data_IF_091028065658
#
_entry.id   IF_091028065658
#
_cell.length_a   1.000
_cell.length_b   1.000
_cell.length_c   1.000
_cell.angle_alpha   90.00
_cell.angle_beta   90.00
_cell.angle_gamma   90.00
#
_symmetry.space_group_name_H-M   'P 1'
#
loop_
_entity.id
_entity.type
_entity.pdbx_description
1 polymer ?
#
# COMPACT_ATOMS: atom_id res chain seq x y z
N UNK A 1 2.96 -7.37 -5.44
CA UNK A 1 1.46 -7.72 -4.78
C UNK A 1 0.14 -7.24 -4.47
N UNK A 2 -0.94 -7.44 -4.65
CA UNK A 2 -2.16 -6.91 -4.64
C UNK A 2 -2.54 -6.82 -2.82
N UNK A 3 -3.55 -5.56 -2.63
CA UNK A 3 -3.99 -5.39 -1.40
C UNK A 3 -5.09 -4.59 -1.81
N UNK A 4 -6.19 -4.50 -0.53
CA UNK A 4 -7.21 -3.30 -0.60
C UNK A 4 -6.74 -2.11 0.73
N UNK A 5 -7.22 -1.17 0.23
CA UNK A 5 -7.33 -0.09 0.74
C UNK A 5 -8.07 -0.06 2.47
N UNK A 6 -7.35 -0.09 3.70
CA UNK A 6 -8.56 0.16 4.99
C UNK A 6 -8.73 1.17 5.18
N UNK A 7 -8.12 2.11 5.70
CA UNK A 7 -7.86 3.45 6.31
C UNK A 7 -6.68 4.40 5.05
N UNK A 8 -7.61 5.46 5.13
CA UNK A 8 -7.16 6.56 4.30
C UNK A 8 -6.65 8.09 4.88
N UNK A 9 -6.20 8.58 5.47
CA UNK A 9 -6.06 10.38 6.03
C UNK A 9 -5.69 10.69 4.98
N UNK A 10 -6.48 11.70 4.25
CA UNK A 10 -6.67 12.98 3.00
C UNK A 10 -5.64 14.06 3.75
N UNK A 11 -5.92 14.41 5.23
CA UNK A 11 -4.77 15.23 5.31
C UNK A 11 -3.08 15.50 4.99
N UNK A 12 -2.91 13.90 5.90
CA UNK A 12 -1.48 13.16 5.74
C UNK A 12 -0.98 12.68 4.66
N UNK A 13 -1.98 12.10 4.17
CA UNK A 13 -1.89 10.83 3.01
C UNK A 13 -1.10 9.69 3.80
N UNK A 14 -1.45 9.21 5.05
CA UNK A 14 -1.43 7.62 5.51
C UNK A 14 -2.12 7.11 5.38
N UNK A 15 -2.19 5.84 5.58
CA UNK A 15 -3.30 4.78 5.80
C UNK A 15 -2.90 3.73 5.95
N UNK A 16 -3.37 2.68 5.89
CA UNK A 16 -3.18 1.13 5.96
C UNK A 16 -4.00 0.56 4.89
N UNK A 17 -3.22 -1.08 4.56
CA UNK A 17 -3.86 -1.57 3.67
C UNK A 17 -4.51 -3.15 4.31
N UNK A 18 -5.25 -4.00 3.56
CA UNK A 18 -5.37 -5.23 3.93
C UNK A 18 -4.92 -6.01 2.96
N UNK A 19 -3.59 -7.14 3.01
CA UNK A 19 -3.57 -8.09 2.25
C UNK A 19 -4.05 -9.24 1.88
N UNK A 20 -4.43 -10.01 0.72
CA UNK A 20 -5.19 -11.28 0.71
C UNK A 20 -5.38 -11.76 1.94
N UNK A 21 -4.38 -12.20 2.55
CA UNK A 21 -4.32 -13.21 3.75
C UNK A 21 -5.07 -12.49 4.87
N UNK A 22 -5.47 -10.92 4.84
CA UNK A 22 -6.59 -10.06 6.01
C UNK A 22 -5.28 -9.89 6.73
N UNK A 23 -3.68 -9.55 6.60
CA UNK A 23 -2.89 -9.07 7.36
C UNK A 23 -3.27 -7.45 7.04
N UNK A 24 -3.48 -6.41 8.17
CA UNK A 24 -3.13 -5.18 8.02
C UNK A 24 -1.84 -4.72 8.12
N UNK A 25 -1.43 -4.05 6.77
CA UNK A 25 0.07 -2.93 7.00
C UNK A 25 0.06 -1.78 6.54
N UNK A 26 0.62 -0.86 7.92
CA UNK A 26 0.42 0.37 7.30
C UNK A 26 1.24 0.58 5.89
N UNK A 27 1.15 2.27 5.74
CA UNK A 27 2.11 2.82 4.70
C UNK A 27 2.09 4.37 5.12
N UNK A 28 3.35 4.84 5.07
CA UNK A 28 3.25 6.53 5.35
C UNK A 28 3.20 7.43 4.27
N UNK A 29 2.84 8.72 4.97
CA UNK A 29 2.60 9.57 3.91
C UNK A 29 3.83 9.75 3.00
N UNK A 30 4.40 9.61 2.91
CA UNK A 30 5.99 9.67 2.18
C UNK A 30 5.78 8.34 0.85
N UNK A 31 5.45 7.47 1.21
CA UNK A 31 5.44 5.72 0.30
C UNK A 31 4.26 6.35 -0.63
N UNK A 32 3.12 7.21 -0.12
CA UNK A 32 2.09 7.39 -0.68
C UNK A 32 1.94 8.86 -1.60
N UNK A 33 3.05 9.82 -1.03
CA UNK A 33 3.39 11.08 -1.74
C UNK A 33 4.46 10.62 -2.62
N UNK A 34 5.49 9.47 -3.09
CA UNK A 34 6.28 9.14 -4.03
C UNK A 34 5.05 8.38 -5.08
N UNK A 35 4.38 8.28 -4.84
CA UNK A 35 3.35 7.64 -6.09
C UNK A 35 2.53 8.57 -6.65
N UNK A 36 1.99 8.21 -7.42
CA UNK A 36 1.38 9.00 -8.64
C UNK A 36 0.00 9.18 -8.23
N UNK A 37 -1.21 8.98 -7.12
CA UNK A 37 -2.12 8.53 -6.78
C UNK A 37 -2.08 9.76 -5.68
N UNK A 38 -3.49 10.37 -5.74
CA UNK A 38 -4.16 11.63 -5.40
C UNK A 38 -4.58 11.77 -4.35
N UNK A 39 -5.63 10.60 -4.39
CA UNK A 39 -6.06 9.96 -3.26
C UNK A 39 -6.68 8.76 -3.88
N UNK A 40 -7.14 7.70 -2.73
CA UNK A 40 -7.73 6.32 -2.37
C UNK A 40 -9.09 6.30 -1.27
N UNK A 41 -9.69 5.49 -1.75
CA UNK A 41 -11.30 4.73 -1.11
C UNK A 41 -10.88 3.72 -0.38
N UNK A 42 -11.29 3.57 0.95
CA UNK A 42 -11.23 2.50 1.54
C UNK A 42 -12.40 1.28 0.45
N UNK A 43 -11.58 -0.14 0.08
CA UNK A 43 -11.80 -0.86 -0.42
C UNK A 43 -11.19 -0.92 -1.73
N UNK A 44 -10.10 0.14 -1.73
CA UNK A 44 -10.19 0.15 -3.27
C UNK A 44 -8.77 -0.98 -3.72
N UNK A 45 -8.87 -1.48 -4.43
CA UNK A 45 -7.64 -2.81 -4.93
C UNK A 45 -6.38 -2.03 -5.43
N UNK A 46 -5.48 -1.84 -4.73
CA UNK A 46 -4.18 -1.36 -5.14
C UNK A 46 -3.07 -2.77 -5.20
N UNK A 47 -1.82 -2.20 -6.17
CA UNK A 47 -0.61 -3.03 -5.76
C UNK A 47 0.44 -2.33 -5.10
N UNK A 48 0.91 -3.32 -4.29
CA UNK A 48 2.09 -3.01 -3.38
C UNK A 48 3.30 -3.65 -3.73
N UNK A 49 4.50 -3.02 -3.12
CA UNK A 49 6.06 -3.79 -2.44
C UNK A 49 5.97 -3.62 -1.43
N UNK A 50 6.18 -4.80 -0.95
CA UNK A 50 6.45 -4.92 0.60
C UNK A 50 8.09 -5.24 0.59
N UNK A 51 8.94 -5.02 1.44
CA UNK A 51 10.40 -4.73 1.35
C UNK A 51 10.19 -5.98 2.64
N UNK A 52 11.10 -6.99 2.83
CA UNK A 52 11.07 -8.09 3.73
C UNK A 52 10.96 -7.52 5.20
N UNK A 53 10.37 -7.84 6.20
CA UNK A 53 10.56 -7.76 7.49
C UNK A 53 11.90 -8.53 7.63
N UNK A 54 12.90 -8.05 8.45
CA UNK A 54 13.81 -8.74 8.30
C UNK A 54 14.19 -9.96 9.88
N UNK A 55 14.84 -10.31 9.96
CA UNK A 55 15.06 -11.53 11.10
C UNK A 55 14.45 -11.30 12.71
N UNK A 56 13.90 -9.86 12.82
CA UNK A 56 12.76 -9.62 13.67
C UNK A 56 11.33 -10.83 13.30
N UNK A 57 11.66 -11.96 14.80
CA UNK A 57 10.72 -12.52 14.84
C UNK A 57 9.71 -11.66 16.12
N UNK A 58 8.35 -11.02 15.60
CA UNK A 58 7.24 -10.44 16.02
C UNK A 58 6.04 -10.24 15.21
N UNK A 59 4.87 -9.66 15.80
CA UNK A 59 3.66 -9.72 15.25
C UNK A 59 3.73 -8.05 14.62
N UNK A 60 4.89 -7.57 14.84
CA UNK A 60 5.50 -6.38 13.56
C UNK A 60 6.11 -7.16 12.46
N UNK A 61 6.58 -8.35 12.16
CA UNK A 61 6.86 -8.72 11.11
C UNK A 61 5.89 -8.32 9.31
N UNK A 62 5.22 -7.67 9.50
CA UNK A 62 4.72 -6.75 8.32
C UNK A 62 4.80 -6.92 7.25
N UNK A 63 6.40 -6.39 7.15
CA UNK A 63 6.99 -5.79 5.90
C UNK A 63 6.54 -4.43 6.05
N UNK A 64 7.68 -4.05 5.73
CA UNK A 64 7.48 -2.72 5.20
C UNK A 64 7.09 -2.50 3.63
N UNK A 65 5.94 -1.00 2.96
CA UNK A 65 5.71 -1.01 1.97
C UNK A 65 6.20 0.03 1.44
N UNK A 66 6.82 -0.40 0.18
CA UNK A 66 8.12 0.82 -0.39
C UNK A 66 7.20 1.28 -1.82
N UNK A 67 6.04 0.87 -1.85
CA UNK A 67 5.76 1.56 -2.80
C UNK A 67 4.21 0.79 -3.40
N UNK A 68 3.56 1.81 -3.61
CA UNK A 68 1.80 1.15 -4.22
C UNK A 68 1.69 2.51 -5.36
N UNK A 69 0.67 1.36 -5.91
CA UNK A 69 0.28 2.18 -7.19
C UNK A 69 -1.35 1.34 -7.61
N UNK A 70 -1.38 1.65 -8.55
CA UNK A 70 -3.00 1.16 -9.70
C UNK A 70 -2.71 0.95 -10.44
N UNK A 71 -2.93 -0.49 -10.70
CA UNK A 71 -3.06 -0.99 -12.51
C UNK A 71 -4.01 -0.30 -13.35
N UNK A 72 -3.22 0.24 -14.25
CA UNK A 72 -4.06 1.14 -15.31
C UNK A 72 -4.94 -0.49 -15.62
N UNK A 73 -5.82 0.16 -17.17
CA UNK A 73 -6.71 -0.59 -18.37
C UNK A 73 -5.64 -0.54 -19.32
N UNK A 74 -4.72 -2.06 -18.96
CA UNK A 74 -3.73 -2.88 -20.03
C UNK A 74 -2.56 -3.24 -19.62
N UNK A 75 -2.02 -4.11 -19.52
CA UNK A 75 -0.72 -4.88 -18.94
C UNK A 75 0.36 -4.40 -18.54
N UNK A 76 0.89 -2.63 -19.49
CA UNK A 76 1.58 -2.65 -19.03
C UNK A 76 1.59 -0.98 -18.10
N UNK A 77 0.34 -0.28 -18.34
CA UNK A 77 0.21 0.98 -17.69
C UNK A 77 0.06 1.02 -16.15
N UNK A 78 1.19 1.43 -15.62
CA UNK A 78 0.18 2.04 -14.40
C UNK A 78 0.26 3.67 -14.19
N UNK A 79 -0.52 4.05 -13.33
CA UNK A 79 -1.29 5.36 -12.89
C UNK A 79 -0.05 5.68 -12.38
N UNK A 80 0.72 6.65 -12.82
CA UNK A 80 1.69 7.46 -12.70
C UNK A 80 1.78 8.82 -12.13
#
# INVERSE_FOLDING_TARGET
>A
MQASVHTFDDETGAGSVLLDDGREVPFSAEVFAASALRHVRPGQRISIDLADPGPETGDDARGTITKLWIVGIGDDQTIG
#
